data_IF_357720153126
#
_entry.id   IF_357720153126
#
_cell.length_a   1.000
_cell.length_b   1.000
_cell.length_c   1.000
_cell.angle_alpha   90.00
_cell.angle_beta   90.00
_cell.angle_gamma   90.00
#
_symmetry.space_group_name_H-M   'P 1'
#
loop_
_entity.id
_entity.type
_entity.pdbx_description
1 polymer ?
#
# COMPACT_ATOMS: atom_id res chain seq x y z
N UNK A 1 -32.56 2.50 11.32
CA UNK A 1 -31.39 2.83 10.47
C UNK A 1 -31.19 3.81 9.36
N UNK A 2 -30.15 4.81 9.63
CA UNK A 2 -30.23 5.72 8.19
C UNK A 2 -29.59 5.10 7.15
N UNK A 3 -30.18 5.62 6.15
CA UNK A 3 -29.28 4.63 4.65
C UNK A 3 -28.56 5.68 4.55
N UNK A 4 -27.22 5.11 3.78
CA UNK A 4 -26.45 5.55 3.52
C UNK A 4 -26.04 5.72 2.02
N UNK A 5 -26.61 7.03 1.60
CA UNK A 5 -26.75 7.47 -0.08
C UNK A 5 -25.55 7.86 -0.29
N UNK A 6 -24.06 7.83 0.16
CA UNK A 6 -22.99 8.45 -0.58
C UNK A 6 -22.44 7.08 -0.94
N UNK A 7 -22.83 5.72 -0.48
CA UNK A 7 -22.61 4.02 -0.75
C UNK A 7 -23.34 4.07 -1.97
N UNK A 8 -24.32 4.33 -1.95
CA UNK A 8 -25.18 4.03 -2.84
C UNK A 8 -25.23 4.63 -4.15
N UNK A 9 -24.75 6.06 -4.42
CA UNK A 9 -24.68 6.57 -5.37
C UNK A 9 -22.84 6.38 -6.03
N UNK A 10 -22.48 6.17 -5.47
CA UNK A 10 -20.57 5.56 -5.15
C UNK A 10 -20.46 4.53 -6.16
N UNK A 11 -21.78 3.52 -6.13
CA UNK A 11 -21.26 1.89 -6.09
C UNK A 11 -22.11 1.91 -7.86
N UNK A 12 -22.94 2.84 -7.89
CA UNK A 12 -23.68 3.43 -9.00
C UNK A 12 -22.88 3.98 -10.21
N UNK A 13 -22.12 4.77 -10.07
CA UNK A 13 -21.25 5.39 -10.61
C UNK A 13 -20.17 4.53 -11.40
N UNK A 14 -19.71 3.77 -10.51
CA UNK A 14 -18.49 2.63 -10.53
C UNK A 14 -19.20 1.58 -11.38
N UNK A 15 -20.47 1.38 -11.50
CA UNK A 15 -20.83 0.24 -12.11
C UNK A 15 -20.76 0.91 -13.62
N UNK A 16 -21.33 2.05 -13.47
CA UNK A 16 -21.73 2.48 -14.90
C UNK A 16 -21.67 4.32 -14.78
N UNK A 17 -21.16 4.75 -15.83
CA UNK A 17 -21.02 6.27 -16.12
C UNK A 17 -22.96 6.53 -16.70
N UNK A 18 -23.22 7.25 -16.00
CA UNK A 18 -25.04 7.61 -16.47
C UNK A 18 -25.38 9.13 -15.90
N UNK A 19 -26.19 9.76 -16.65
CA UNK A 19 -26.50 11.12 -16.15
C UNK A 19 -26.59 11.03 -13.93
N UNK A 20 -26.47 12.04 -13.79
CA UNK A 20 -26.92 11.98 -12.58
C UNK A 20 -28.19 11.95 -11.57
N UNK A 21 -29.39 12.06 -13.24
CA UNK A 21 -30.99 11.90 -12.48
C UNK A 21 -30.93 10.81 -12.61
N UNK A 22 -30.35 9.64 -13.73
CA UNK A 22 -30.58 7.93 -13.75
C UNK A 22 -29.91 7.28 -12.21
N UNK A 23 -28.93 7.88 -12.26
CA UNK A 23 -27.93 7.73 -10.83
C UNK A 23 -28.88 7.45 -10.15
N UNK A 24 -29.39 8.93 -9.10
CA UNK A 24 -29.78 8.84 -8.15
C UNK A 24 -31.44 8.32 -8.02
N UNK A 25 -31.92 8.01 -9.55
CA UNK A 25 -33.40 6.82 -9.63
C UNK A 25 -32.69 5.71 -9.02
N UNK A 26 -31.31 5.06 -9.78
CA UNK A 26 -31.05 3.98 -9.65
C UNK A 26 -30.72 3.76 -8.01
N UNK A 27 -30.41 4.97 -7.35
CA UNK A 27 -30.21 4.35 -5.47
C UNK A 27 -31.40 4.82 -5.22
N UNK A 28 -31.81 3.46 -4.82
CA UNK A 28 -33.35 3.07 -3.93
C UNK A 28 -33.72 4.13 -3.05
N UNK A 29 -34.48 4.44 -2.84
CA UNK A 29 -34.94 5.19 -1.40
C UNK A 29 -35.27 7.10 -1.84
N UNK A 30 -35.06 7.58 -1.18
CA UNK A 30 -35.70 9.13 -1.59
C UNK A 30 -34.50 9.55 -2.61
N UNK A 31 -35.07 10.01 -3.75
CA UNK A 31 -34.69 10.99 -4.65
C UNK A 31 -34.00 12.48 -4.72
N UNK A 32 -34.49 13.14 -3.87
CA UNK A 32 -33.81 14.32 -3.19
C UNK A 32 -32.45 14.33 -2.71
N UNK A 33 -32.81 13.45 -1.46
CA UNK A 33 -31.33 13.06 -1.06
C UNK A 33 -30.26 12.46 -1.47
N UNK A 34 -30.42 11.35 -2.54
CA UNK A 34 -29.26 11.12 -3.67
C UNK A 34 -28.95 12.59 -4.25
N UNK A 35 -29.59 13.16 -4.85
CA UNK A 35 -28.86 14.59 -5.38
C UNK A 35 -28.54 15.24 -4.63
N UNK A 36 -28.70 15.82 -3.57
CA UNK A 36 -27.71 16.24 -2.35
C UNK A 36 -26.83 15.93 -2.51
N UNK A 37 -26.35 14.02 -2.12
CA UNK A 37 -25.15 13.52 -2.01
C UNK A 37 -24.67 13.74 -3.80
N UNK A 38 -25.27 13.29 -4.58
CA UNK A 38 -24.69 13.99 -5.73
C UNK A 38 -23.79 15.17 -5.43
N UNK A 39 -24.30 15.79 -5.67
CA UNK A 39 -23.75 17.59 -5.91
C UNK A 39 -22.78 17.73 -4.38
N UNK A 40 -22.51 17.24 -3.40
CA UNK A 40 -22.14 17.08 -2.59
C UNK A 40 -20.23 16.50 -2.66
N UNK A 41 -20.60 15.52 -3.51
CA UNK A 41 -19.87 14.65 -4.13
C UNK A 41 -18.91 15.33 -4.75
N UNK A 42 -19.83 15.68 -6.17
CA UNK A 42 -18.81 17.13 -6.90
C UNK A 42 -18.31 18.17 -6.23
N UNK A 43 -18.90 18.63 -5.50
CA UNK A 43 -18.50 19.60 -4.87
C UNK A 43 -16.55 19.47 -3.66
N UNK A 44 -17.35 18.10 -3.47
CA UNK A 44 -15.74 17.35 -3.27
C UNK A 44 -14.37 16.82 -3.81
N UNK A 45 -15.10 17.51 -5.23
CA UNK A 45 -14.06 16.89 -6.30
C UNK A 45 -14.01 15.56 -6.93
N UNK A 46 -14.83 14.76 -6.28
CA UNK A 46 -15.20 13.17 -6.03
C UNK A 46 -15.66 12.59 -7.48
N UNK A 47 -16.60 13.29 -7.96
CA UNK A 47 -17.18 13.39 -9.26
C UNK A 47 -17.17 14.41 -10.08
N UNK A 48 -17.46 14.16 -11.44
CA UNK A 48 -17.27 14.87 -12.64
C UNK A 48 -18.22 14.73 -13.40
N UNK A 49 -19.10 15.83 -13.85
CA UNK A 49 -19.71 15.35 -15.14
C UNK A 49 -19.39 15.98 -16.06
N UNK A 50 -18.74 14.58 -17.19
CA UNK A 50 -17.99 14.46 -18.34
C UNK A 50 -19.04 14.15 -18.99
N UNK A 51 -19.08 14.72 -20.39
CA UNK A 51 -19.88 14.48 -21.50
C UNK A 51 -21.70 14.13 -20.82
N UNK A 52 -21.81 14.77 -20.42
CA UNK A 52 -23.17 14.69 -19.77
C UNK A 52 -23.74 13.65 -18.30
N UNK A 53 -22.41 12.77 -18.35
CA UNK A 53 -22.39 11.36 -17.95
C UNK A 53 -22.05 12.08 -16.15
N UNK A 54 -22.11 11.36 -15.08
CA UNK A 54 -21.85 11.74 -14.02
C UNK A 54 -20.63 10.26 -13.62
N UNK A 55 -19.33 10.93 -13.84
CA UNK A 55 -17.91 9.84 -13.93
C UNK A 55 -17.33 10.22 -12.68
N UNK A 56 -16.51 9.46 -12.28
CA UNK A 56 -14.92 9.67 -11.14
C UNK A 56 -14.17 10.73 -12.24
N UNK A 57 -13.89 11.52 -11.70
CA UNK A 57 -12.44 12.62 -11.79
C UNK A 57 -11.33 11.95 -11.79
N UNK A 58 -10.72 12.31 -12.98
CA UNK A 58 -9.18 11.58 -12.95
C UNK A 58 -8.23 11.94 -12.01
N UNK A 59 -7.42 11.10 -11.52
CA UNK A 59 -6.65 10.88 -10.28
C UNK A 59 -7.22 11.00 -8.90
N UNK A 60 -8.57 10.57 -9.10
CA UNK A 60 -9.17 9.94 -7.57
C UNK A 60 -8.86 8.85 -6.50
N UNK A 61 -9.18 9.17 -5.41
CA UNK A 61 -9.01 7.74 -4.56
C UNK A 61 -8.98 6.85 -5.30
N UNK A 62 -10.04 6.42 -6.22
CA UNK A 62 -10.50 5.27 -6.08
C UNK A 62 -9.87 4.49 -7.49
N UNK A 63 -9.02 5.07 -8.01
CA UNK A 63 -8.20 5.00 -9.03
C UNK A 63 -6.41 4.56 -8.43
N UNK A 64 -6.54 5.35 -7.06
CA UNK A 64 -5.24 5.47 -6.32
C UNK A 64 -5.06 3.96 -5.59
N UNK A 65 -6.66 3.85 -4.60
CA UNK A 65 -6.56 2.76 -4.32
C UNK A 65 -6.76 1.64 -5.11
N UNK A 66 -6.96 1.43 -6.50
CA UNK A 66 -7.02 0.36 -7.23
C UNK A 66 -5.57 -0.02 -7.62
N UNK A 67 -4.74 1.06 -8.28
CA UNK A 67 -3.17 1.03 -8.60
C UNK A 67 -2.65 0.08 -7.29
N UNK A 68 -2.57 0.66 -6.34
CA UNK A 68 -2.66 0.41 -4.68
C UNK A 68 -2.31 -1.05 -4.95
N UNK A 69 -3.82 -1.66 -4.68
CA UNK A 69 -4.26 -3.24 -4.30
C UNK A 69 -3.46 -4.03 -5.79
N UNK A 70 -3.06 -3.23 -6.99
CA UNK A 70 -2.19 -3.91 -8.13
C UNK A 70 -0.60 -4.15 -7.39
N UNK A 71 -0.28 -3.06 -6.98
CA UNK A 71 1.12 -2.79 -6.81
C UNK A 71 1.27 -3.45 -5.45
N UNK A 72 0.19 -3.98 -4.30
CA UNK A 72 0.27 -5.18 -3.06
C UNK A 72 0.74 -6.61 -3.57
N UNK A 73 -0.51 -6.74 -4.93
CA UNK A 73 -0.11 -8.52 -5.16
C UNK A 73 0.80 -8.46 -6.34
N UNK A 74 1.25 -7.15 -6.72
CA UNK A 74 2.67 -7.53 -7.22
C UNK A 74 3.86 -7.61 -6.69
N UNK A 75 3.95 -6.94 -5.11
CA UNK A 75 4.51 -7.24 -4.75
C UNK A 75 4.96 -8.80 -3.65
N UNK A 76 3.23 -8.97 -3.64
CA UNK A 76 3.11 -10.61 -2.91
C UNK A 76 4.50 -11.31 -3.99
N UNK A 77 3.71 -11.36 -4.84
CA UNK A 77 4.12 -12.28 -6.20
C UNK A 77 5.34 -11.87 -6.35
N UNK A 78 6.02 -10.67 -6.27
CA UNK A 78 7.21 -10.95 -6.66
C UNK A 78 8.13 -11.19 -5.45
N UNK A 79 7.98 -11.00 -4.31
CA UNK A 79 8.36 -11.63 -3.18
C UNK A 79 8.45 -13.04 -2.48
N UNK A 80 7.23 -13.54 -2.78
CA UNK A 80 7.06 -15.08 -2.67
C UNK A 80 7.49 -15.65 -3.68
N UNK A 81 7.83 -15.63 -4.92
CA UNK A 81 7.91 -16.33 -5.85
C UNK A 81 9.11 -16.36 -6.46
N UNK A 82 9.81 -14.99 -6.44
CA UNK A 82 11.17 -14.89 -6.59
C UNK A 82 12.07 -14.62 -6.37
N UNK A 83 12.12 -13.59 -5.06
CA UNK A 83 13.25 -12.94 -4.09
C UNK A 83 13.24 -14.44 -3.11
N UNK A 84 12.28 -15.04 -2.44
CA UNK A 84 12.66 -15.81 -1.46
C UNK A 84 13.10 -16.96 -1.44
N UNK A 85 12.95 -17.40 -2.93
CA UNK A 85 13.50 -18.63 -3.21
C UNK A 85 14.65 -18.59 -3.72
N UNK A 86 15.29 -17.09 -4.38
CA UNK A 86 16.86 -16.83 -4.73
C UNK A 86 18.01 -16.88 -3.29
N UNK A 87 16.63 -15.67 -2.56
CA UNK A 87 17.83 -15.48 -1.10
C UNK A 87 18.02 -16.79 -0.31
N UNK A 88 17.03 -18.02 -0.41
CA UNK A 88 17.26 -19.34 0.41
C UNK A 88 18.15 -20.31 -0.97
N UNK A 89 18.51 -20.14 -1.88
CA UNK A 89 19.47 -20.68 -2.55
C UNK A 89 20.95 -19.81 -2.26
N UNK A 90 20.61 -18.51 -2.31
CA UNK A 90 22.03 -18.24 -2.31
C UNK A 90 22.84 -18.06 -0.55
N UNK A 91 22.53 -18.50 -0.07
CA UNK A 91 22.54 -18.50 1.84
C UNK A 91 22.62 -20.19 1.61
N UNK A 92 22.29 -21.17 0.59
CA UNK A 92 22.83 -22.19 0.57
C UNK A 92 24.70 -22.77 0.10
N UNK A 93 24.10 -21.83 -1.39
CA UNK A 93 25.42 -22.03 -1.76
C UNK A 93 26.71 -21.43 -1.42
N UNK A 94 26.20 -20.04 -0.56
CA UNK A 94 27.46 -19.16 -0.02
C UNK A 94 28.39 -19.95 1.09
N UNK A 95 27.38 -20.36 1.93
CA UNK A 95 27.13 -21.43 3.60
C UNK A 95 27.99 -19.77 4.23
N UNK A 96 27.40 -18.14 3.52
CA UNK A 96 27.28 -17.46 4.16
C UNK A 96 26.27 -16.47 4.58
N UNK A 97 26.44 -15.97 5.89
CA UNK A 97 25.03 -15.89 6.42
C UNK A 97 24.42 -14.48 5.88
N UNK A 98 23.01 -13.90 5.19
CA UNK A 98 22.50 -13.21 4.94
C UNK A 98 23.54 -11.25 5.40
N UNK A 99 22.97 -11.59 6.53
CA UNK A 99 23.63 -10.13 7.17
C UNK A 99 24.77 -10.43 8.13
N UNK A 100 25.68 -10.09 8.19
CA UNK A 100 26.47 -10.00 9.34
C UNK A 100 27.77 -8.90 9.71
N UNK A 101 28.59 -8.80 10.75
CA UNK A 101 29.77 -7.92 11.30
C UNK A 101 30.71 -8.11 10.65
N UNK A 102 31.56 -6.92 10.37
CA UNK A 102 32.80 -7.40 10.35
C UNK A 102 33.35 -6.00 11.18
N UNK A 103 35.02 -6.81 11.52
CA UNK A 103 35.28 -5.55 12.45
C UNK A 103 36.72 -4.91 11.44
N UNK A 104 36.35 -3.73 11.30
CA UNK A 104 37.53 -3.19 10.67
C UNK A 104 38.79 -3.10 11.36
N UNK A 105 40.09 -2.55 10.44
CA UNK A 105 41.22 -2.49 11.44
C UNK A 105 41.40 -1.57 12.66
N UNK A 106 40.74 -0.31 12.81
CA UNK A 106 40.28 0.47 13.75
C UNK A 106 40.00 0.07 14.86
N UNK A 107 39.20 -1.17 14.76
CA UNK A 107 37.95 -1.82 15.82
C UNK A 107 36.66 -1.40 16.20
N UNK A 108 36.33 -0.93 14.68
CA UNK A 108 35.16 -0.50 14.66
C UNK A 108 34.23 -1.79 14.11
N UNK A 109 33.25 -1.50 14.10
CA UNK A 109 32.36 -2.73 13.68
C UNK A 109 31.19 -2.26 12.57
N UNK A 110 31.12 -2.88 11.72
CA UNK A 110 30.88 -2.73 10.07
C UNK A 110 29.83 -4.01 10.09
N UNK A 111 28.59 -3.26 9.72
CA UNK A 111 27.61 -4.05 9.22
C UNK A 111 27.33 -4.57 7.97
N UNK A 112 27.57 -5.44 7.26
CA UNK A 112 27.82 -5.88 6.16
C UNK A 112 26.61 -6.96 5.64
N UNK A 113 26.08 -6.61 4.12
CA UNK A 113 24.75 -7.64 3.33
C UNK A 113 25.80 -8.34 2.47
N UNK A 114 25.58 -9.81 2.41
CA UNK A 114 26.28 -10.45 1.30
C UNK A 114 26.17 -9.90 0.16
N UNK A 115 27.44 -9.92 -0.61
CA UNK A 115 27.61 -9.22 -1.73
C UNK A 115 26.15 -9.60 -2.88
N UNK A 116 26.31 -11.55 -2.91
CA UNK A 116 24.72 -11.91 -4.26
C UNK A 116 23.87 -11.83 -3.45
N UNK A 117 23.26 -11.48 -2.08
CA UNK A 117 22.47 -10.90 -1.86
C UNK A 117 22.00 -9.81 -1.91
N UNK A 118 22.61 -8.83 -1.99
CA UNK A 118 22.71 -7.58 -1.97
C UNK A 118 21.92 -6.82 -3.14
N UNK A 119 21.91 -7.42 -3.79
CA UNK A 119 20.78 -7.50 -5.18
C UNK A 119 19.65 -7.37 -4.60
N UNK A 120 19.33 -8.37 -4.26
CA UNK A 120 17.30 -9.39 -3.73
C UNK A 120 17.30 -8.11 -2.80
N UNK A 121 18.26 -8.04 -2.24
CA UNK A 121 17.61 -7.35 -0.46
C UNK A 121 17.73 -5.78 -0.76
N UNK A 122 18.43 -5.08 -1.34
CA UNK A 122 18.67 -3.43 -1.67
C UNK A 122 17.89 -3.00 -2.87
N UNK A 123 18.10 -3.60 -3.91
CA UNK A 123 17.46 -3.49 -5.12
C UNK A 123 16.37 -3.95 -5.11
N UNK A 124 15.80 -5.15 -5.03
CA UNK A 124 14.23 -5.32 -5.48
C UNK A 124 13.58 -5.74 -3.94
N UNK A 125 13.50 -5.95 -2.69
CA UNK A 125 12.68 -5.96 -1.77
C UNK A 125 12.73 -4.81 -1.04
N UNK A 126 13.77 -4.17 -1.05
CA UNK A 126 13.80 -2.10 -0.64
C UNK A 126 13.06 -1.55 -1.71
N UNK A 127 12.68 -1.80 -3.24
CA UNK A 127 12.06 -0.77 -3.95
C UNK A 127 10.66 -1.29 -4.12
N UNK A 128 10.41 -2.53 -3.74
CA UNK A 128 8.77 -2.95 -3.01
C UNK A 128 8.08 -2.26 -2.03
N UNK A 129 9.05 -2.06 -1.21
CA UNK A 129 8.85 -1.29 0.37
C UNK A 129 8.47 -0.55 0.08
N UNK A 130 9.20 0.70 -0.51
CA UNK A 130 9.51 1.87 -0.95
C UNK A 130 8.34 2.42 -1.38
N UNK A 131 7.86 1.52 -2.75
CA UNK A 131 6.68 1.87 -3.93
C UNK A 131 5.66 1.56 -2.50
N UNK A 132 5.25 0.60 -2.52
CA UNK A 132 3.98 0.01 -1.29
C UNK A 132 3.63 1.74 -0.07
N UNK A 133 4.76 1.86 0.64
CA UNK A 133 4.62 3.02 1.51
C UNK A 133 4.32 3.89 1.15
N UNK A 134 4.87 4.50 -0.23
CA UNK A 134 4.63 5.64 -0.67
C UNK A 134 3.21 6.15 -1.42
N UNK A 135 2.46 4.50 -2.37
CA UNK A 135 1.15 4.45 -2.45
C UNK A 135 0.29 5.02 -1.20
N UNK A 136 0.38 3.90 -0.12
CA UNK A 136 -0.31 3.98 1.11
C UNK A 136 -0.22 5.13 1.81
N UNK A 137 1.03 5.46 1.93
CA UNK A 137 0.83 7.08 2.18
C UNK A 137 -0.16 8.38 1.80
N UNK A 138 -0.02 7.72 0.58
CA UNK A 138 -1.00 9.05 -0.67
C UNK A 138 -2.38 8.98 -0.14
N UNK A 139 -2.44 7.95 -0.31
CA UNK A 139 -3.61 7.58 0.01
C UNK A 139 -4.13 7.75 1.47
N UNK A 140 -3.78 7.71 2.65
CA UNK A 140 -3.56 8.35 3.70
C UNK A 140 -3.61 9.64 4.09
N UNK A 141 -2.75 10.31 3.18
CA UNK A 141 -3.06 11.49 3.55
C UNK A 141 -4.11 12.57 2.28
N UNK A 142 -4.66 12.24 1.66
CA UNK A 142 -6.08 11.98 0.53
C UNK A 142 -7.37 12.02 1.75
N UNK A 143 -6.96 10.84 2.58
CA UNK A 143 -8.17 10.84 3.60
C UNK A 143 -7.70 11.77 4.81
N UNK A 144 -6.45 11.89 5.46
CA UNK A 144 -6.72 13.31 6.72
C UNK A 144 -7.10 15.02 5.62
N UNK A 145 -7.18 15.64 4.64
CA UNK A 145 -7.73 16.00 3.83
C UNK A 145 -9.16 15.93 3.25
N UNK A 146 -9.84 14.77 3.96
CA UNK A 146 -10.91 14.79 3.43
C UNK A 146 -11.42 14.37 1.98
N UNK A 147 -10.38 14.12 1.19
CA UNK A 147 -10.41 13.40 -0.08
C UNK A 147 -11.03 12.24 -0.28
N UNK A 148 -11.52 11.76 0.74
CA UNK A 148 -12.05 10.50 0.44
C UNK A 148 -13.45 10.24 1.17
N UNK A 149 -14.21 9.91 0.33
CA UNK A 149 -15.67 9.49 0.74
C UNK A 149 -15.98 8.28 1.81
N UNK A 150 -16.41 8.72 2.98
CA UNK A 150 -17.07 8.11 3.97
C UNK A 150 -17.19 6.26 3.42
N UNK A 151 -17.42 5.64 2.53
CA UNK A 151 -17.69 4.36 2.34
C UNK A 151 -15.87 3.93 2.06
N UNK A 152 -14.79 4.63 2.08
CA UNK A 152 -13.68 4.36 1.14
C UNK A 152 -12.96 4.44 2.42
N UNK A 153 -12.93 5.20 3.53
CA UNK A 153 -11.99 5.30 4.35
C UNK A 153 -12.15 4.02 5.19
N UNK A 154 -13.02 3.28 5.53
CA UNK A 154 -12.85 1.75 6.32
C UNK A 154 -12.20 0.97 5.13
N UNK A 155 -12.55 0.85 3.78
CA UNK A 155 -11.46 0.41 3.06
C UNK A 155 -10.07 0.43 2.95
N UNK A 156 -9.68 1.77 2.66
CA UNK A 156 -8.24 1.94 2.57
C UNK A 156 -7.83 1.77 3.63
N UNK A 157 -8.14 2.45 4.79
CA UNK A 157 -7.63 2.06 6.41
C UNK A 157 -7.03 0.42 6.26
N UNK A 158 -8.27 -0.78 5.78
CA UNK A 158 -8.19 -1.78 5.80
C UNK A 158 -6.66 -2.73 4.79
N UNK A 159 -6.66 -1.55 4.00
CA UNK A 159 -5.51 -1.95 3.05
C UNK A 159 -4.10 -1.76 3.11
N UNK A 160 -3.91 -0.16 4.07
CA UNK A 160 -2.88 0.03 4.77
C UNK A 160 -2.55 -0.44 5.93
N UNK A 161 -3.43 -1.29 6.38
CA UNK A 161 -3.02 -1.58 7.60
C UNK A 161 -2.59 -3.53 7.11
N UNK A 162 -3.18 -3.68 6.12
CA UNK A 162 -2.13 -5.41 5.09
C UNK A 162 -1.13 -4.64 4.45
N UNK A 163 -1.20 -4.08 3.73
CA UNK A 163 0.43 -3.48 3.76
C UNK A 163 1.58 -3.40 4.88
N UNK A 164 1.35 -2.73 5.84
CA UNK A 164 2.06 -3.16 6.87
C UNK A 164 2.37 -4.86 7.59
N UNK A 165 1.00 -5.48 7.83
CA UNK A 165 1.24 -6.56 8.22
C UNK A 165 2.15 -7.66 7.29
N UNK A 166 1.71 -7.23 5.60
CA UNK A 166 2.93 -7.83 5.11
C UNK A 166 4.34 -7.00 5.32
N UNK A 167 4.43 -6.37 5.49
CA UNK A 167 5.95 -5.72 5.34
C UNK A 167 6.77 -6.43 7.04
N UNK A 168 5.57 -6.66 7.80
CA UNK A 168 6.08 -7.47 9.22
C UNK A 168 6.17 -8.66 9.09
N UNK A 169 5.50 -9.39 8.22
CA UNK A 169 5.47 -10.69 7.91
C UNK A 169 7.19 -11.11 6.89
N UNK A 170 7.20 -10.20 5.93
CA UNK A 170 8.59 -10.25 5.43
C UNK A 170 9.81 -10.03 6.64
N UNK A 171 9.32 -8.90 7.03
CA UNK A 171 10.32 -8.48 8.24
C UNK A 171 11.20 -9.86 8.93
N UNK A 172 9.90 -10.59 9.11
CA UNK A 172 9.67 -11.66 10.30
C UNK A 172 10.45 -13.33 9.32
N UNK A 173 10.48 -13.33 7.96
CA UNK A 173 10.54 -14.64 7.24
C UNK A 173 12.39 -14.31 6.87
N UNK A 174 12.97 -12.99 6.89
CA UNK A 174 14.08 -12.51 6.58
C UNK A 174 15.29 -12.78 7.84
N UNK A 175 14.21 -12.57 9.10
CA UNK A 175 15.02 -12.37 10.34
C UNK A 175 15.12 -13.72 10.38
N UNK A 176 13.88 -14.84 10.03
CA UNK A 176 14.50 -15.89 10.16
C UNK A 176 15.44 -17.04 9.47
N UNK A 177 16.02 -16.53 8.27
CA UNK A 177 17.13 -16.44 7.74
C UNK A 177 18.09 -16.25 8.00
N UNK A 178 18.40 -15.61 9.07
CA UNK A 178 19.81 -15.01 9.54
C UNK A 178 20.25 -15.66 11.28
N UNK A 179 21.04 -15.85 11.22
CA UNK A 179 22.02 -16.81 12.58
C UNK A 179 21.74 -15.15 13.81
N UNK A 180 21.49 -16.11 15.19
CA UNK A 180 21.21 -15.13 16.44
C UNK A 180 22.08 -14.10 16.70
N UNK A 181 22.98 -14.42 16.29
CA UNK A 181 24.55 -13.63 16.40
C UNK A 181 24.45 -12.41 15.39
N UNK A 182 24.10 -12.53 14.06
CA UNK A 182 23.98 -11.49 13.08
C UNK A 182 22.63 -10.70 13.53
N UNK A 183 21.35 -10.85 14.23
CA UNK A 183 20.16 -10.34 14.44
C UNK A 183 20.26 -8.72 14.54
N UNK A 184 20.87 -8.58 15.67
CA UNK A 184 21.14 -7.34 16.02
C UNK A 184 21.63 -6.07 14.29
N UNK A 185 22.18 -6.61 13.74
CA UNK A 185 22.71 -6.32 12.27
C UNK A 185 21.57 -6.22 11.44
N UNK A 186 20.30 -7.09 11.07
CA UNK A 186 19.62 -7.03 10.90
C UNK A 186 18.39 -6.19 11.05
N UNK A 187 18.40 -5.88 12.70
CA UNK A 187 17.07 -5.13 13.40
C UNK A 187 17.77 -3.33 13.25
N UNK A 188 19.34 -3.03 13.20
CA UNK A 188 19.65 -1.91 12.86
C UNK A 188 19.25 -1.79 11.30
N UNK A 189 19.58 -2.99 10.41
CA UNK A 189 19.32 -2.53 9.05
C UNK A 189 17.79 -2.25 8.44
N UNK A 190 17.60 -3.01 8.48
CA UNK A 190 15.35 -3.10 8.97
C UNK A 190 15.44 -1.44 9.42
N UNK A 191 16.04 -1.37 10.71
CA UNK A 191 15.00 0.25 10.97
C UNK A 191 15.76 1.27 10.31
N UNK A 192 17.01 1.36 9.93
CA UNK A 192 17.07 2.38 8.81
C UNK A 192 16.18 2.06 7.33
N UNK A 193 15.82 0.91 7.05
CA UNK A 193 15.56 1.02 6.13
C UNK A 193 13.60 1.43 6.38
N UNK A 194 13.47 1.02 7.39
CA UNK A 194 11.68 1.67 7.75
C UNK A 194 11.56 2.74 8.82
N UNK A 195 12.97 3.59 9.20
CA UNK A 195 13.21 4.64 9.97
C UNK A 195 12.08 5.95 9.15
N UNK A 196 12.53 6.34 7.72
CA UNK A 196 11.24 6.97 6.89
C UNK A 196 10.25 6.35 7.17
N UNK A 197 9.19 5.50 7.29
CA UNK A 197 8.11 4.61 7.18
C UNK A 197 7.49 4.94 8.52
N UNK A 198 7.78 5.53 9.79
CA UNK A 198 7.23 5.75 10.84
C UNK A 198 5.57 6.30 10.75
N UNK A 199 5.06 5.93 9.83
CA UNK A 199 3.88 6.60 9.70
C UNK A 199 3.07 6.16 11.05
N UNK A 200 2.70 6.47 11.97
CA UNK A 200 1.97 7.06 13.09
C UNK A 200 0.51 6.51 12.97
N UNK A 201 0.14 5.64 12.37
CA UNK A 201 -1.71 5.52 11.60
C UNK A 201 -2.03 5.67 13.59
#
# INVERSE_FOLDING_TARGET
MVRDYESDVIKQVQEKSRPKTVIARAVKGNYPDALKVIESLCKKNFLEIKEGKLTFKANNIIQDHTTFQEELQEFREAFYKFQLPELKKIRKQTREPIFYVTKEPNGAQMFRVNQQAKEQIISTIMHLIDRTIRSSFSLYQKQLLGLVPKPYVKIIDDDIRSCLTLIKEIKEKLSNMISKKNKPSFESYWFQVTSGLRVNF
#
